data_IF_863173286180
#
_entry.id   IF_863173286180
#
_cell.length_a   1.000
_cell.length_b   1.000
_cell.length_c   1.000
_cell.angle_alpha   90.00
_cell.angle_beta   90.00
_cell.angle_gamma   90.00
#
_symmetry.space_group_name_H-M   'P 1'
#
loop_
_entity.id
_entity.type
_entity.pdbx_description
1 polymer ?
#
# COMPACT_ATOMS: atom_id res chain seq x y z
N UNK A 1 -13.65 -10.30 9.84
CA UNK A 1 -13.77 -9.28 11.03
C UNK A 1 -13.92 -8.08 9.89
N UNK A 2 -14.77 -7.14 10.37
CA UNK A 2 -15.52 -5.17 10.03
C UNK A 2 -14.57 -4.61 9.50
N UNK A 3 -13.40 -4.80 8.94
CA UNK A 3 -12.67 -3.59 8.23
C UNK A 3 -13.90 -2.70 7.28
N UNK A 4 -14.67 -3.09 6.63
CA UNK A 4 -15.48 -2.21 5.78
C UNK A 4 -16.52 -1.51 6.55
N UNK A 5 -16.30 -1.87 8.13
CA UNK A 5 -17.71 -0.91 8.58
C UNK A 5 -16.57 0.83 8.72
N UNK A 6 -15.47 0.81 8.77
CA UNK A 6 -14.40 1.95 9.14
C UNK A 6 -13.75 2.48 7.58
N UNK A 7 -13.30 1.49 6.92
CA UNK A 7 -12.77 1.28 5.50
C UNK A 7 -13.34 1.33 4.21
N UNK A 8 -13.84 2.12 3.52
CA UNK A 8 -14.29 2.11 2.16
C UNK A 8 -13.09 0.87 1.56
N UNK A 9 -13.44 0.36 0.76
CA UNK A 9 -12.84 -0.35 -0.31
C UNK A 9 -13.53 0.18 -2.11
N UNK A 10 -13.19 1.22 -2.51
CA UNK A 10 -14.10 1.74 -3.38
C UNK A 10 -13.24 2.32 -4.45
N UNK A 11 -13.49 1.93 -6.01
CA UNK A 11 -12.76 2.90 -6.78
C UNK A 11 -13.31 4.18 -7.11
N UNK A 12 -12.58 5.08 -7.84
CA UNK A 12 -13.35 6.26 -8.32
C UNK A 12 -14.67 6.38 -8.69
N UNK A 13 -15.55 5.32 -9.42
CA UNK A 13 -16.97 5.50 -10.07
C UNK A 13 -17.82 4.76 -8.41
N UNK A 14 -16.84 4.15 -7.55
CA UNK A 14 -17.53 4.07 -6.43
C UNK A 14 -17.89 2.35 -6.38
N UNK A 15 -17.44 1.57 -7.33
CA UNK A 15 -17.50 -0.16 -7.42
C UNK A 15 -16.39 -0.51 -6.42
N UNK A 16 -17.42 -1.14 -5.78
CA UNK A 16 -16.13 -2.36 -4.54
C UNK A 16 -17.11 -2.43 -3.45
N UNK A 17 -16.10 -2.32 -2.02
CA UNK A 17 -16.66 -2.52 -0.85
C UNK A 17 -17.19 -1.16 0.00
N UNK A 18 -18.25 -0.66 -0.15
CA UNK A 18 -18.60 1.43 0.64
C UNK A 18 -18.98 0.80 1.75
N UNK A 19 -17.84 1.26 2.51
CA UNK A 19 -18.68 1.75 4.16
C UNK A 19 -19.94 2.41 4.24
N UNK A 20 -20.84 2.43 4.91
CA UNK A 20 -22.20 3.04 4.85
C UNK A 20 -22.02 4.25 5.62
N UNK A 21 -20.93 4.20 6.79
CA UNK A 21 -20.26 5.79 7.39
C UNK A 21 -18.83 5.81 7.33
N UNK A 22 -18.12 5.80 6.43
CA UNK A 22 -16.70 5.64 6.29
C UNK A 22 -15.87 7.00 7.27
N UNK A 23 -15.05 6.12 7.74
CA UNK A 23 -14.15 6.93 9.06
C UNK A 23 -12.89 6.46 9.31
N UNK A 24 -12.30 5.91 8.22
CA UNK A 24 -10.94 5.73 8.19
C UNK A 24 -10.92 5.89 6.52
N UNK A 25 -9.48 6.00 6.13
CA UNK A 25 -9.35 6.33 4.56
C UNK A 25 -9.60 5.16 3.51
N UNK A 26 -9.96 5.61 2.28
CA UNK A 26 -10.30 4.47 1.30
C UNK A 26 -9.15 3.41 1.14
N UNK A 27 -9.19 2.05 1.72
CA UNK A 27 -7.99 1.21 0.76
C UNK A 27 -8.17 0.76 -0.76
N UNK A 28 -8.72 0.94 -1.35
CA UNK A 28 -8.56 0.94 -2.64
C UNK A 28 -7.22 1.59 -3.15
N UNK A 29 -6.42 0.70 -3.76
CA UNK A 29 -5.60 1.24 -4.51
C UNK A 29 -4.30 1.66 -3.74
N UNK A 30 -4.63 1.31 -1.74
CA UNK A 30 -3.60 1.37 -0.96
C UNK A 30 -2.24 1.38 -1.50
N UNK A 31 -0.78 2.22 -1.11
CA UNK A 31 0.31 1.51 -1.55
C UNK A 31 0.83 1.97 -2.93
N UNK A 32 -0.12 2.07 -4.18
CA UNK A 32 -0.16 2.07 -5.30
C UNK A 32 0.31 3.97 -5.70
N UNK A 33 1.26 4.03 -6.91
CA UNK A 33 1.34 5.80 -6.87
C UNK A 33 0.49 6.24 -7.05
N UNK A 34 -0.56 6.21 -7.01
CA UNK A 34 -1.90 7.10 -7.98
C UNK A 34 -2.83 7.30 -6.06
N UNK A 35 -2.41 6.20 -5.66
CA UNK A 35 -2.78 6.58 -4.32
C UNK A 35 -2.11 7.47 -2.94
N UNK A 36 -0.90 7.41 -3.01
CA UNK A 36 -0.09 7.79 -2.76
C UNK A 36 0.11 9.74 -3.38
N UNK A 37 -0.04 9.62 -4.62
CA UNK A 37 0.34 10.63 -5.12
C UNK A 37 -1.20 11.92 -4.68
N UNK A 38 -2.37 11.28 -4.76
CA UNK A 38 -3.25 11.72 -3.94
C UNK A 38 -3.66 12.04 -2.49
N UNK A 39 -2.78 11.26 -1.76
CA UNK A 39 -2.61 11.40 -0.26
C UNK A 39 -1.43 13.04 -0.41
N UNK A 40 -0.85 12.64 -1.36
CA UNK A 40 0.36 14.16 -1.51
C UNK A 40 -0.15 15.57 -2.13
N UNK A 41 -1.49 15.52 -1.96
CA UNK A 41 -2.43 16.45 -3.07
C UNK A 41 -3.19 17.30 -2.27
N UNK A 42 -3.20 18.55 -2.07
CA UNK A 42 -3.67 19.58 -0.79
C UNK A 42 -5.31 19.66 -0.88
N UNK A 43 -5.51 19.45 -2.10
CA UNK A 43 -7.12 19.53 -2.25
C UNK A 43 -7.94 18.02 -1.69
N UNK A 44 -7.07 16.99 -1.57
CA UNK A 44 -7.27 15.72 -1.70
C UNK A 44 -7.30 15.26 0.10
N UNK A 45 -6.33 15.12 0.44
CA UNK A 45 -5.65 14.69 1.79
C UNK A 45 -6.68 14.83 2.98
N UNK A 46 -7.40 15.82 3.09
CA UNK A 46 -7.94 16.08 3.97
C UNK A 46 -9.30 15.42 3.21
N UNK A 47 -9.76 14.97 2.37
CA UNK A 47 -11.17 14.67 1.98
C UNK A 47 -11.47 12.72 2.60
N UNK A 48 -13.01 12.41 2.34
CA UNK A 48 -13.37 11.29 2.70
C UNK A 48 -12.36 9.97 2.09
N UNK A 49 -11.85 10.41 0.94
CA UNK A 49 -10.97 9.32 0.75
C UNK A 49 -9.99 9.16 1.38
N UNK A 50 -9.27 9.89 2.03
CA UNK A 50 -8.17 10.11 2.82
C UNK A 50 -8.36 10.58 4.19
N UNK A 51 -7.93 11.11 4.72
CA UNK A 51 -7.93 11.61 6.38
C UNK A 51 -9.09 12.12 6.86
N UNK A 52 -9.80 12.45 6.20
CA UNK A 52 -10.77 13.76 6.21
C UNK A 52 -11.97 13.05 7.16
N UNK A 53 -12.06 11.99 7.24
CA UNK A 53 -13.35 11.51 8.47
C UNK A 53 -12.45 10.65 9.86
N UNK A 54 -11.33 10.88 9.64
CA UNK A 54 -10.45 10.30 10.89
C UNK A 54 -10.00 11.71 11.68
N UNK A 55 -9.48 11.43 12.91
CA UNK A 55 -9.08 12.93 14.14
C UNK A 55 -7.59 13.33 13.20
N UNK A 56 -7.14 12.69 11.88
CA UNK A 56 -5.76 13.47 11.69
C UNK A 56 -6.32 14.55 10.60
N UNK A 57 -7.48 14.69 10.39
CA UNK A 57 -8.25 15.34 9.53
C UNK A 57 -7.86 16.91 9.32
N UNK A 58 -7.42 17.24 10.45
CA UNK A 58 -6.62 18.46 10.93
C UNK A 58 -5.08 18.15 11.31
N UNK A 59 -4.38 17.07 11.17
CA UNK A 59 -2.90 16.77 11.84
C UNK A 59 -2.08 17.50 10.94
N UNK A 60 -0.76 17.24 11.40
CA UNK A 60 0.36 18.53 10.76
C UNK A 60 0.46 17.42 9.35
N UNK A 61 -0.21 15.91 9.28
CA UNK A 61 0.37 15.48 7.49
C UNK A 61 -0.15 16.77 6.84
N UNK A 62 -1.59 16.66 6.69
CA UNK A 62 -2.53 17.83 6.34
C UNK A 62 -1.73 19.20 6.05
N UNK A 63 -1.83 19.81 7.13
CA UNK A 63 -0.91 21.34 7.42
C UNK A 63 0.25 21.30 6.39
N UNK A 64 1.20 19.93 7.00
CA UNK A 64 2.47 19.98 6.06
C UNK A 64 2.08 20.15 4.53
N UNK A 65 1.43 19.15 3.83
CA UNK A 65 0.92 19.00 2.66
C UNK A 65 0.33 20.46 2.19
N UNK A 66 -0.41 21.03 2.80
CA UNK A 66 -0.99 22.26 2.45
C UNK A 66 -0.10 23.45 2.54
N UNK A 67 0.68 23.34 3.26
CA UNK A 67 1.90 24.64 3.57
C UNK A 67 3.11 24.36 2.58
N UNK A 68 3.59 23.22 2.07
CA UNK A 68 4.58 23.02 0.91
C UNK A 68 3.94 23.44 -0.37
N UNK A 69 2.41 23.71 -0.66
CA UNK A 69 2.02 23.91 -1.96
C UNK A 69 1.71 25.55 -1.91
N UNK A 70 1.46 25.95 -0.89
CA UNK A 70 1.05 27.41 -0.55
C UNK A 70 2.63 28.24 -0.09
N UNK A 71 3.42 27.52 0.25
CA UNK A 71 5.30 28.05 0.03
C UNK A 71 5.22 28.65 -1.42
N UNK A 72 4.90 28.14 -2.38
CA UNK A 72 5.08 28.20 -4.18
C UNK A 72 4.05 28.86 -4.83
N UNK A 73 2.73 29.35 -3.79
CA UNK A 73 1.41 30.24 -4.51
C UNK A 73 2.32 31.26 -5.45
N UNK A 74 1.15 31.55 -6.44
CA UNK A 74 1.82 33.00 -7.23
C UNK A 74 3.40 32.55 -8.39
N UNK A 75 3.66 31.77 -7.79
CA UNK A 75 5.43 31.16 -8.38
C UNK A 75 4.60 29.86 -9.19
N UNK A 76 4.58 29.78 -10.71
CA UNK A 76 4.06 28.86 -11.52
C UNK A 76 5.47 27.95 -11.47
N UNK A 77 6.61 28.53 -12.02
CA UNK A 77 7.88 27.59 -12.14
C UNK A 77 8.16 26.54 -10.65
N UNK A 78 7.94 27.41 -9.61
CA UNK A 78 8.01 26.60 -8.61
C UNK A 78 7.58 25.34 -8.37
N UNK A 79 5.71 25.85 -8.56
CA UNK A 79 4.79 25.11 -8.83
C UNK A 79 4.92 24.14 -9.26
N UNK A 80 5.64 23.99 -10.57
CA UNK A 80 5.69 22.80 -11.32
C UNK A 80 6.69 22.24 -11.01
N UNK A 81 7.99 22.84 -10.14
CA UNK A 81 9.01 22.10 -9.81
C UNK A 81 8.75 21.02 -8.50
N UNK A 82 7.55 21.86 -7.86
CA UNK A 82 7.22 20.63 -6.37
C UNK A 82 6.60 20.14 -6.95
N UNK A 83 5.62 19.77 -7.89
CA UNK A 83 4.72 19.10 -8.19
C UNK A 83 5.62 17.50 -8.70
N UNK A 84 6.58 18.10 -9.70
CA UNK A 84 7.13 17.16 -10.23
C UNK A 84 8.33 16.07 -9.07
N UNK A 85 8.80 17.22 -7.95
CA UNK A 85 9.09 16.45 -6.97
C UNK A 85 7.98 15.40 -6.13
N UNK A 86 7.24 15.75 -5.96
CA UNK A 86 6.48 15.09 -4.78
C UNK A 86 5.70 13.94 -5.81
N UNK A 87 5.78 13.81 -7.47
CA UNK A 87 5.37 12.58 -7.94
C UNK A 87 6.69 11.95 -8.21
N UNK A 88 8.12 12.08 -7.62
CA UNK A 88 8.86 11.69 -7.43
C UNK A 88 8.76 10.72 -6.26
N UNK A 89 8.74 11.58 -5.57
CA UNK A 89 8.50 10.71 -3.93
C UNK A 89 7.29 9.76 -3.91
N UNK A 90 6.21 10.29 -4.52
CA UNK A 90 4.88 9.26 -4.82
C UNK A 90 5.54 8.12 -5.21
N UNK A 91 6.32 8.17 -6.22
CA UNK A 91 6.72 6.35 -6.90
C UNK A 91 7.67 6.29 -5.93
N UNK A 92 8.74 6.62 -5.44
CA UNK A 92 9.51 5.85 -4.30
C UNK A 92 8.69 5.72 -3.28
N UNK A 93 8.08 6.25 -3.00
CA UNK A 93 7.17 6.03 -1.72
C UNK A 93 6.18 4.22 -1.83
N UNK A 94 5.67 4.47 -3.35
CA UNK A 94 5.01 3.64 -3.77
C UNK A 94 5.78 2.20 -4.05
N UNK A 95 6.87 2.22 -4.69
CA UNK A 95 7.86 1.76 -4.47
C UNK A 95 8.01 0.52 -3.88
N UNK A 96 8.19 0.82 -2.30
CA UNK A 96 8.69 0.19 -1.14
C UNK A 96 7.57 -1.08 -1.06
N UNK A 97 6.19 -0.97 -1.53
CA UNK A 97 5.07 -1.74 -1.72
C UNK A 97 5.82 -2.61 -2.42
N UNK A 98 6.73 -2.54 -3.31
CA UNK A 98 6.74 -3.89 -4.37
C UNK A 98 5.88 -4.52 -4.88
N UNK A 99 4.55 -3.93 -5.44
CA UNK A 99 3.38 -4.50 -6.06
C UNK A 99 3.84 -5.31 -7.21
N UNK A 100 2.95 -6.31 -7.45
CA UNK A 100 3.11 -7.04 -8.41
C UNK A 100 2.58 -6.62 -9.70
N UNK A 101 1.19 -5.75 -9.82
CA UNK A 101 0.63 -5.48 -10.46
C UNK A 101 1.28 -3.82 -11.37
N UNK A 102 2.36 -3.28 -10.58
CA UNK A 102 3.54 -2.14 -10.68
C UNK A 102 4.72 -2.43 -11.02
N UNK A 103 4.97 -3.56 -11.05
CA UNK A 103 6.57 -3.29 -11.32
C UNK A 103 7.32 -3.41 -12.54
N UNK A 104 6.41 -3.70 -13.61
CA UNK A 104 6.64 -2.96 -15.36
C UNK A 104 6.88 -1.32 -14.94
N UNK A 105 5.74 -0.84 -13.63
CA UNK A 105 5.99 0.91 -13.95
C UNK A 105 7.14 1.29 -13.60
N UNK A 106 7.57 0.47 -12.53
CA UNK A 106 8.33 0.82 -11.27
C UNK A 106 10.36 0.85 -12.14
N UNK A 107 9.83 -0.48 -12.59
CA UNK A 107 11.22 -0.79 -14.03
C UNK A 107 11.42 0.48 -14.81
N UNK A 108 10.09 1.07 -15.13
CA UNK A 108 9.84 2.22 -16.31
C UNK A 108 10.84 3.42 -15.58
N UNK A 109 9.96 3.64 -14.59
CA UNK A 109 10.51 4.42 -14.12
C UNK A 109 11.35 4.22 -12.84
N UNK A 110 12.62 4.05 -12.66
CA UNK A 110 13.34 3.33 -11.87
C UNK A 110 14.41 4.72 -11.25
N UNK A 111 14.62 5.54 -12.58
CA UNK A 111 15.21 7.17 -12.30
C UNK A 111 14.69 7.85 -11.31
N UNK A 112 13.32 8.20 -12.04
CA UNK A 112 12.37 8.83 -10.78
C UNK A 112 12.03 8.48 -9.42
N UNK A 113 11.85 7.14 -9.09
CA UNK A 113 12.11 6.37 -7.92
C UNK A 113 13.37 6.34 -6.71
N UNK A 114 14.87 6.48 -7.68
CA UNK A 114 16.17 6.75 -7.05
C UNK A 114 16.02 8.01 -6.89
N UNK A 115 15.47 9.08 -7.38
CA UNK A 115 15.79 10.78 -7.45
C UNK A 115 14.73 11.15 -6.29
N UNK A 116 13.45 10.37 -6.04
CA UNK A 116 12.22 10.36 -5.80
C UNK A 116 12.31 9.83 -4.31
N UNK A 117 13.71 9.04 -3.40
CA UNK A 117 13.84 8.43 -2.49
C UNK A 117 14.89 9.33 -2.03
N UNK A 118 15.67 10.20 -2.59
CA UNK A 118 16.92 11.71 -2.47
C UNK A 118 15.93 12.80 -2.04
N UNK A 119 14.70 12.43 -2.76
CA UNK A 119 14.17 14.10 -2.44
C UNK A 119 13.15 14.05 -0.52
N UNK A 120 12.57 12.33 -0.46
CA UNK A 120 12.07 11.86 0.84
C UNK A 120 13.15 12.06 1.73
N UNK A 121 14.40 12.06 1.69
CA UNK A 121 15.67 12.18 2.54
C UNK A 121 15.68 13.16 3.29
N UNK A 122 15.62 14.10 1.92
CA UNK A 122 16.03 15.38 1.53
C UNK A 122 15.24 16.81 1.80
N UNK A 123 15.06 17.33 0.36
CA UNK A 123 14.79 18.57 -0.28
C UNK A 123 13.46 19.04 0.58
N UNK A 124 12.02 17.76 0.77
CA UNK A 124 11.40 17.41 1.05
C UNK A 124 10.81 17.16 2.53
N UNK A 125 11.92 17.54 3.15
CA UNK A 125 11.67 17.85 4.29
C UNK A 125 10.71 16.33 4.91
N UNK A 126 10.11 15.84 4.58
CA UNK A 126 9.84 14.67 4.81
C UNK A 126 10.20 13.81 6.07
N UNK A 127 11.81 13.56 6.39
CA UNK A 127 12.53 12.83 7.36
C UNK A 127 12.82 13.37 8.52
N UNK A 128 11.82 15.28 8.97
CA UNK A 128 11.74 16.15 9.83
C UNK A 128 11.10 15.26 10.82
N UNK A 129 9.95 14.30 10.01
CA UNK A 129 8.39 13.80 11.46
C UNK A 129 8.42 12.16 10.93
N UNK A 130 8.96 11.42 9.45
CA UNK A 130 8.56 10.43 9.51
C UNK A 130 10.49 9.43 9.32
N UNK A 131 10.22 8.50 9.34
CA UNK A 131 11.73 7.55 9.10
C UNK A 131 11.46 7.06 7.65
N UNK A 132 12.63 7.19 7.12
CA UNK A 132 12.74 6.62 5.87
C UNK A 132 14.31 6.11 5.49
N UNK A 133 14.32 4.57 5.58
CA UNK A 133 15.29 3.87 6.21
C UNK A 133 16.48 4.25 7.23
N UNK A 134 17.71 4.42 7.05
CA UNK A 134 18.56 4.77 8.00
C UNK A 134 17.97 6.41 8.48
N UNK A 135 17.19 7.41 7.55
CA UNK A 135 17.28 9.04 7.99
C UNK A 135 15.53 9.01 8.84
N UNK A 136 16.02 9.80 9.49
CA UNK A 136 14.58 10.25 10.53
C UNK A 136 14.45 9.18 11.69
N UNK A 137 13.84 9.72 12.64
CA UNK A 137 13.60 9.13 13.58
C UNK A 137 12.03 8.38 13.87
N UNK A 138 11.90 7.37 14.87
CA UNK A 138 10.06 6.76 15.20
C UNK A 138 9.66 7.82 16.25
N UNK A 139 7.98 7.49 16.03
CA UNK A 139 7.58 7.77 17.01
C UNK A 139 7.07 9.46 16.93
N UNK A 140 7.22 10.36 15.96
CA UNK A 140 6.66 11.52 15.28
C UNK A 140 5.19 11.40 14.62
N UNK A 141 6.05 10.56 13.38
CA UNK A 141 4.92 9.89 12.25
C UNK A 141 5.50 8.70 11.70
N UNK A 142 4.74 8.12 11.27
CA UNK A 142 4.56 6.02 10.86
C UNK A 142 5.85 6.09 9.98
N UNK A 143 6.68 5.25 10.39
CA UNK A 143 7.82 4.79 9.43
C UNK A 143 7.49 4.62 7.86
N UNK A 144 8.39 5.10 6.97
CA UNK A 144 7.97 5.26 5.64
C UNK A 144 8.39 3.79 4.87
N UNK A 145 9.63 3.40 5.99
CA UNK A 145 10.37 2.16 5.44
C UNK A 145 9.45 0.75 5.08
N UNK A 146 9.43 0.16 3.57
CA UNK A 146 8.83 -0.63 3.82
C UNK A 146 7.49 -0.07 3.34
N UNK A 147 7.01 0.91 3.16
CA UNK A 147 5.46 1.50 3.42
C UNK A 147 4.58 0.13 2.14
N UNK A 148 3.52 0.17 2.66
CA UNK A 148 2.21 -1.07 1.55
C UNK A 148 3.13 -2.13 1.70
N UNK A 149 4.64 -2.55 1.83
CA UNK A 149 4.73 -4.05 1.96
C UNK A 149 4.38 -4.77 3.03
N UNK A 150 4.06 -6.30 2.10
CA UNK A 150 3.75 -7.11 3.02
C UNK A 150 3.88 -6.97 4.55
N UNK A 151 5.34 -6.70 4.93
CA UNK A 151 5.52 -6.41 6.28
C UNK A 151 5.00 -5.41 7.27
N UNK A 152 4.80 -4.26 6.13
CA UNK A 152 4.69 -2.59 6.66
C UNK A 152 3.22 -3.20 6.96
N UNK A 153 2.45 -3.68 5.98
CA UNK A 153 0.61 -3.99 6.35
C UNK A 153 0.38 -4.51 7.43
N UNK A 154 1.90 -5.92 7.35
CA UNK A 154 0.75 -6.83 8.74
C UNK A 154 1.07 -6.25 10.05
N UNK A 155 2.46 -5.55 10.03
CA UNK A 155 2.95 -4.91 11.31
C UNK A 155 1.93 -3.69 11.67
N UNK A 156 1.64 -3.00 10.65
CA UNK A 156 0.15 -1.46 11.06
C UNK A 156 -0.95 -2.06 11.50
N UNK A 157 -1.63 -3.43 10.94
CA UNK A 157 -2.69 -4.06 11.07
C UNK A 157 -2.69 -5.28 11.94
N UNK A 158 -1.31 -5.75 12.64
CA UNK A 158 -1.59 -6.42 13.52
C UNK A 158 -0.84 -5.33 15.22
N UNK A 159 -0.66 -4.00 15.09
CA UNK A 159 -0.62 -3.11 16.00
C UNK A 159 -0.35 -1.62 15.48
N UNK A 160 -0.97 -1.10 14.78
CA UNK A 160 -1.46 0.36 14.53
C UNK A 160 -0.38 1.39 15.85
N UNK A 161 -0.89 1.03 17.21
CA UNK A 161 -0.22 1.68 18.35
C UNK A 161 1.47 1.29 18.90
N UNK A 162 2.07 0.78 17.75
CA UNK A 162 3.28 0.42 17.82
C UNK A 162 4.06 2.09 17.23
N UNK A 163 5.55 2.16 18.17
CA UNK A 163 5.95 3.48 18.06
C UNK A 163 6.38 3.47 16.27
N UNK A 164 6.10 2.33 15.36
CA UNK A 164 6.77 2.43 13.76
C UNK A 164 5.56 3.39 13.55
N UNK A 165 4.12 3.51 13.75
CA UNK A 165 3.32 3.47 13.76
C UNK A 165 2.67 4.72 14.04
N UNK A 166 1.48 5.16 14.47
CA UNK A 166 0.53 6.11 15.11
C UNK A 166 0.79 6.17 16.59
N UNK A 167 1.08 5.14 17.41
CA UNK A 167 1.70 5.26 18.64
C UNK A 167 0.22 5.60 19.60
N UNK A 168 0.76 6.71 20.53
CA UNK A 168 -0.30 7.73 21.26
C UNK A 168 -1.35 8.35 19.93
N UNK A 169 -0.91 8.66 18.59
CA UNK A 169 -2.33 9.46 18.04
C UNK A 169 -3.03 8.53 16.89
N UNK A 170 -2.93 7.03 16.85
CA UNK A 170 -3.91 5.92 16.56
C UNK A 170 -5.34 6.68 17.42
N UNK A 171 -5.75 6.09 16.14
CA UNK A 171 -7.33 7.52 16.21
C UNK A 171 -8.49 6.34 17.20
N UNK A 172 -8.49 5.31 16.36
CA UNK A 172 -9.45 4.05 16.75
C UNK A 172 -9.16 3.17 15.62
N UNK A 173 -8.14 2.43 15.27
CA UNK A 173 -7.69 1.29 14.88
C UNK A 173 -7.64 0.18 15.71
N UNK A 174 -8.18 -0.93 16.03
CA UNK A 174 -7.61 -1.95 16.69
C UNK A 174 -6.38 -2.29 16.35
N UNK A 175 -5.43 -2.96 17.64
CA UNK A 175 -4.53 -3.98 17.26
C UNK A 175 -5.20 -5.26 17.42
N UNK A 176 -5.13 -5.99 15.86
CA UNK A 176 -5.79 -7.28 15.66
C UNK A 176 -4.69 -8.40 15.92
N UNK A 177 -3.24 -8.41 15.79
CA UNK A 177 -2.25 -9.34 16.48
C UNK A 177 -1.16 -9.01 17.03
N UNK A 178 -0.99 -8.10 17.86
CA UNK A 178 -0.24 -7.64 19.06
C UNK A 178 0.59 -8.68 19.67
N UNK A 179 -0.15 -9.79 20.12
CA UNK A 179 0.77 -10.65 21.21
C UNK A 179 0.82 -11.82 20.44
N UNK A 180 2.27 -11.29 20.28
CA UNK A 180 3.05 -12.02 19.43
C UNK A 180 3.52 -13.60 20.34
N UNK A 181 3.36 -13.69 21.26
CA UNK A 181 3.76 -14.79 22.57
C UNK A 181 2.59 -15.63 22.30
N UNK A 182 0.99 -15.14 22.68
CA UNK A 182 0.02 -15.79 22.18
C UNK A 182 -0.73 -15.21 21.22
N UNK A 183 -0.68 -15.89 20.10
CA UNK A 183 -1.34 -15.82 18.95
C UNK A 183 -2.55 -15.72 19.08
N UNK A 184 -3.30 -17.14 19.86
CA UNK A 184 -4.68 -17.14 20.53
C UNK A 184 -5.33 -16.40 20.64
N UNK A 185 -5.00 -15.61 21.47
CA UNK A 185 -5.39 -14.59 22.08
C UNK A 185 -5.88 -13.12 20.87
N UNK A 186 -5.07 -13.21 19.68
CA UNK A 186 -5.26 -12.26 18.96
C UNK A 186 -6.60 -12.27 18.14
N UNK A 187 -6.93 -11.03 17.53
CA UNK A 187 -8.12 -10.75 16.93
C UNK A 187 -8.02 -11.39 15.61
N UNK A 188 -7.07 -11.63 15.13
CA UNK A 188 -6.52 -12.11 13.60
C UNK A 188 -5.23 -13.36 13.98
N UNK A 189 -5.57 -14.33 13.60
CA UNK A 189 -4.62 -15.44 13.51
C UNK A 189 -3.20 -15.28 12.08
N UNK A 190 -2.32 -15.35 12.07
CA UNK A 190 -1.43 -15.35 11.43
C UNK A 190 -2.15 -15.72 9.89
N UNK A 191 -2.53 -17.02 9.76
CA UNK A 191 -3.37 -17.02 8.37
C UNK A 191 -3.88 -15.90 8.13
N UNK A 192 -5.16 -15.58 8.87
CA UNK A 192 -6.21 -14.30 8.41
C UNK A 192 -5.05 -13.17 7.92
N UNK A 193 -4.36 -12.99 9.00
CA UNK A 193 -3.92 -11.16 8.86
C UNK A 193 -2.62 -11.38 7.44
N UNK A 194 -2.35 -12.33 7.31
CA UNK A 194 -1.62 -12.69 5.96
C UNK A 194 -2.58 -12.78 4.85
N UNK A 195 -3.65 -13.62 4.55
CA UNK A 195 -4.55 -13.47 3.50
C UNK A 195 -5.11 -12.08 3.44
N UNK A 196 -5.79 -11.61 4.64
CA UNK A 196 -5.66 -9.88 4.75
C UNK A 196 -5.32 -9.02 3.92
N UNK A 197 -3.55 -9.47 3.81
CA UNK A 197 -2.57 -8.39 3.81
C UNK A 197 -2.23 -8.62 1.50
N UNK A 198 -2.35 -10.07 1.93
CA UNK A 198 -2.19 -10.13 0.00
C UNK A 198 -3.27 -9.96 -0.59
N UNK A 199 -4.44 -10.16 -0.15
CA UNK A 199 -5.98 -9.82 -0.59
C UNK A 199 -5.79 -8.14 -1.43
N UNK A 200 -4.69 -6.95 0.22
CA UNK A 200 -5.19 -5.62 -0.32
C UNK A 200 -4.06 -5.27 -1.17
N UNK A 201 -2.99 -6.27 -1.17
CA UNK A 201 -1.96 -5.99 -2.20
C UNK A 201 -2.03 -6.28 -3.79
N UNK A 202 -3.63 -6.99 -3.99
CA UNK A 202 -3.49 -8.03 -5.05
C UNK A 202 -2.95 -9.18 -5.26
N UNK A 203 -2.09 -9.96 -4.10
CA UNK A 203 -1.45 -10.90 -4.69
C UNK A 203 -2.32 -12.39 -3.95
N UNK A 204 -3.61 -12.40 -4.41
CA UNK A 204 -4.35 -13.33 -4.57
C UNK A 204 -4.09 -14.15 -5.43
N UNK A 205 -4.18 -15.69 -5.18
CA UNK A 205 -3.65 -17.09 -6.17
C UNK A 205 -5.48 -16.67 -6.65
N UNK A 206 -4.74 -16.18 -8.69
CA UNK A 206 -5.63 -16.51 -9.61
C UNK A 206 -5.10 -18.09 -10.46
N UNK A 207 -6.19 -19.08 -10.46
CA UNK A 207 -6.04 -20.05 -11.62
C UNK A 207 -5.86 -19.58 -12.29
N UNK A 208 -4.82 -20.06 -13.20
CA UNK A 208 -4.34 -20.44 -14.55
C UNK A 208 -5.56 -20.49 -15.56
N UNK A 209 -5.94 -19.88 -16.24
CA UNK A 209 -6.98 -19.67 -17.52
C UNK A 209 -6.49 -20.68 -18.55
N UNK A 210 -7.39 -21.41 -19.29
CA UNK A 210 -7.57 -22.24 -20.13
C UNK A 210 -7.35 -20.73 -21.65
N UNK A 211 -6.85 -20.89 -22.60
CA UNK A 211 -6.88 -20.63 -24.12
C UNK A 211 -8.21 -19.71 -24.29
N UNK A 212 -9.39 -20.35 -23.68
CA UNK A 212 -10.86 -19.55 -23.96
C UNK A 212 -11.49 -18.99 -21.98
N UNK A 213 -10.18 -18.38 -21.64
CA UNK A 213 -10.61 -18.01 -20.61
C UNK A 213 -11.14 -18.66 -19.17
N UNK A 214 -11.50 -19.81 -19.64
CA UNK A 214 -12.17 -20.93 -18.26
C UNK A 214 -11.15 -21.42 -17.58
N UNK A 215 -10.97 -20.82 -16.02
CA UNK A 215 -10.18 -21.36 -14.93
C UNK A 215 -9.93 -22.74 -15.09
N UNK A 216 -8.75 -22.60 -15.09
CA UNK A 216 -7.99 -23.96 -14.87
C UNK A 216 -8.05 -24.38 -13.28
N UNK A 217 -8.79 -24.95 -12.86
CA UNK A 217 -8.87 -25.65 -11.10
C UNK A 217 -7.50 -26.74 -11.27
N UNK A 218 -6.78 -26.87 -10.63
CA UNK A 218 -5.83 -27.76 -10.89
C UNK A 218 -5.94 -29.00 -10.17
N UNK A 219 -5.92 -29.82 -10.19
CA UNK A 219 -6.24 -30.97 -9.19
C UNK A 219 -5.77 -31.22 -8.33
N UNK A 220 -6.34 -31.64 -7.12
CA UNK A 220 -5.82 -32.27 -5.54
C UNK A 220 -4.00 -32.22 -5.80
N UNK A 221 -3.84 -33.17 -6.37
CA UNK A 221 -2.20 -33.44 -7.09
C UNK A 221 -1.38 -32.47 -7.84
N UNK A 222 -2.50 -32.04 -8.33
CA UNK A 222 -1.15 -30.70 -9.08
C UNK A 222 -0.98 -29.70 -7.97
N UNK A 223 -2.73 -29.06 -7.34
CA UNK A 223 -2.14 -28.02 -6.07
C UNK A 223 -1.12 -28.85 -4.93
N UNK A 224 -1.38 -30.24 -4.64
CA UNK A 224 -0.27 -29.95 -3.15
C UNK A 224 1.16 -30.14 -4.33
N UNK A 225 2.06 -30.89 -4.97
CA UNK A 225 2.96 -30.55 -5.97
C UNK A 225 4.20 -29.46 -6.02
N UNK A 226 3.33 -28.02 -6.12
CA UNK A 226 3.70 -26.91 -6.24
C UNK A 226 4.15 -26.17 -5.05
N UNK A 227 3.60 -26.87 -3.42
CA UNK A 227 4.14 -26.72 -2.47
C UNK A 227 5.32 -27.41 -1.74
N UNK A 228 5.53 -28.67 -2.75
CA UNK A 228 6.95 -29.70 -2.53
C UNK A 228 7.78 -29.12 -3.05
N UNK A 229 7.88 -27.83 -3.65
CA UNK A 229 9.02 -27.97 -4.98
C UNK A 229 9.90 -26.58 -4.11
N UNK A 230 9.48 -26.12 -3.49
CA UNK A 230 9.75 -24.75 -2.91
C UNK A 230 9.51 -23.73 -3.45
N UNK A 231 8.90 -23.42 -4.78
CA UNK A 231 9.35 -22.35 -5.75
C UNK A 231 7.26 -21.77 -5.36
N UNK A 232 7.51 -20.45 -5.15
CA UNK A 232 6.34 -19.72 -4.63
C UNK A 232 5.44 -19.42 -6.28
N UNK A 233 5.78 -19.58 -7.04
CA UNK A 233 4.71 -19.50 -8.50
C UNK A 233 3.80 -20.83 -8.85
N UNK A 234 3.15 -20.56 -9.25
CA UNK A 234 2.22 -21.10 -10.28
C UNK A 234 2.75 -22.60 -11.15
N UNK A 235 2.82 -23.70 -11.27
CA UNK A 235 3.56 -24.36 -12.62
C UNK A 235 2.57 -24.04 -13.81
N UNK A 236 3.52 -23.70 -14.45
CA UNK A 236 4.02 -23.21 -16.28
C UNK A 236 3.39 -24.27 -16.56
N UNK A 237 2.09 -24.16 -17.47
CA UNK A 237 1.85 -25.55 -18.09
C UNK A 237 2.40 -25.30 -19.43
N UNK A 238 3.55 -26.38 -19.55
CA UNK A 238 3.86 -26.72 -21.07
C UNK A 238 2.97 -27.36 -21.71
N UNK A 239 1.99 -26.64 -22.62
CA UNK A 239 1.43 -27.17 -23.82
C UNK A 239 2.67 -27.60 -25.26
N UNK A 240 2.70 -29.13 -24.50
CA UNK A 240 3.71 -29.63 -26.32
C UNK A 240 2.56 -29.48 -27.13
N UNK A 241 2.52 -28.76 -27.94
CA UNK A 241 1.56 -29.10 -29.57
C UNK A 241 2.79 -29.49 -30.41
N UNK A 242 3.44 -30.79 -30.56
CA UNK A 242 3.54 -31.67 -31.78
C UNK A 242 2.96 -32.03 -32.72
N UNK A 243 2.95 -30.41 -33.85
CA UNK A 243 2.41 -30.66 -34.81
C UNK A 243 2.97 -31.79 -36.18
N UNK A 244 2.30 -33.04 -35.97
CA UNK A 244 2.78 -33.59 -37.35
C UNK A 244 2.24 -33.52 -38.52
N UNK A 245 3.01 -33.00 -39.68
CA UNK A 245 2.58 -32.98 -40.64
C UNK A 245 2.34 -33.77 -41.69
N UNK A 246 0.98 -33.72 -42.30
CA UNK A 246 0.52 -34.59 -43.60
C UNK A 246 0.13 -33.94 -44.30
#
# INVERSE_FOLDING_TARGET
>A
RHCASCHSFADADGHGIVASSPSAPNLYGFGTYNWVRGFLDPERIASEHYLGNTAMSEGDMVSTIVDLHDGVDGDDEARQTLVDQLNKAARALSAEAQLPAQAAADEKHAADIAEGSELIAGDLSCTDCHRWHDNGDLGSAPDLTGYGSREWLGAMIANPEHERFYADNNDRMPAFASDAQHPENNMLTPLELRMLVEWMRGEWYEPAVDENGDGLIPTVAEWLQSFDSGSSSAPVATGVGQVQSQ
#
